data_IF_843794791697
#
_entry.id   IF_843794791697
#
_cell.length_a   1.000
_cell.length_b   1.000
_cell.length_c   1.000
_cell.angle_alpha   90.00
_cell.angle_beta   90.00
_cell.angle_gamma   90.00
#
_symmetry.space_group_name_H-M   'P 1'
#
loop_
_entity.id
_entity.type
_entity.pdbx_description
1 polymer ?
2 non-polymer ?
3 non-polymer ?
4 water ?
#
# COMPACT_ATOMS: atom_id res chain seq x y z
N UNK A 16 -2.15 -12.33 -19.09
CA UNK A 16 -2.44 -10.85 -18.93
C UNK A 16 -1.43 -10.17 -18.03
N UNK A 17 -1.36 -10.63 -16.78
CA UNK A 17 -0.45 -10.07 -15.79
C UNK A 17 1.02 -10.38 -16.09
N UNK A 18 1.28 -11.54 -16.70
CA UNK A 18 2.64 -11.90 -17.06
C UNK A 18 3.16 -10.90 -18.07
N UNK A 19 2.38 -10.61 -19.11
CA UNK A 19 2.80 -9.67 -20.14
C UNK A 19 3.02 -8.29 -19.51
N UNK A 20 2.09 -7.88 -18.66
CA UNK A 20 2.20 -6.58 -17.98
C UNK A 20 3.53 -6.50 -17.22
N UNK A 21 3.82 -7.53 -16.44
CA UNK A 21 5.08 -7.60 -15.69
C UNK A 21 6.28 -7.50 -16.65
N UNK A 22 6.24 -8.22 -17.76
CA UNK A 22 7.29 -8.15 -18.76
C UNK A 22 7.42 -6.75 -19.33
N UNK A 23 6.28 -6.14 -19.68
CA UNK A 23 6.27 -4.78 -20.21
C UNK A 23 6.81 -3.80 -19.18
N UNK A 24 6.29 -3.91 -17.95
CA UNK A 24 6.66 -2.99 -16.85
C UNK A 24 8.13 -3.07 -16.45
N UNK A 25 8.78 -4.17 -16.83
CA UNK A 25 10.23 -4.34 -16.69
C UNK A 25 10.78 -3.95 -18.06
N UNK A 26 10.87 -4.94 -18.94
CA UNK A 26 11.40 -4.77 -20.29
C UNK A 26 10.76 -3.67 -21.11
N UNK A 32 13.96 6.41 -23.44
CA UNK A 32 13.18 7.50 -22.83
C UNK A 32 11.73 7.15 -22.48
N UNK A 33 11.51 5.93 -21.98
CA UNK A 33 10.16 5.49 -21.59
C UNK A 33 9.63 6.28 -20.42
N UNK A 34 8.32 6.48 -20.38
CA UNK A 34 7.66 7.20 -19.29
C UNK A 34 7.02 6.07 -18.48
N UNK A 35 7.67 5.67 -17.39
CA UNK A 35 7.22 4.53 -16.58
C UNK A 35 6.44 4.99 -15.35
N UNK A 36 5.12 4.99 -15.47
CA UNK A 36 4.19 5.43 -14.41
C UNK A 36 3.43 4.29 -13.79
N UNK A 37 3.81 3.06 -14.14
CA UNK A 37 3.15 1.84 -13.69
C UNK A 37 3.75 1.10 -12.51
N UNK A 38 4.80 1.65 -11.91
CA UNK A 38 5.50 1.01 -10.79
C UNK A 38 5.00 1.46 -9.44
N UNK A 39 5.55 0.84 -8.38
CA UNK A 39 5.13 1.14 -7.04
C UNK A 39 6.26 1.57 -6.15
N UNK A 40 7.33 2.10 -6.74
CA UNK A 40 8.42 2.57 -5.90
C UNK A 40 8.24 3.97 -5.35
N UNK A 41 8.73 4.20 -4.14
CA UNK A 41 8.63 5.52 -3.56
C UNK A 41 9.60 6.51 -4.21
N UNK A 42 9.44 7.75 -3.81
CA UNK A 42 10.30 8.82 -4.29
C UNK A 42 11.66 8.81 -3.63
N UNK A 43 12.62 9.48 -4.26
CA UNK A 43 13.91 9.73 -3.64
C UNK A 43 13.89 11.16 -3.14
N UNK A 44 13.54 11.33 -1.87
CA UNK A 44 13.39 12.65 -1.29
C UNK A 44 14.77 13.10 -0.89
N UNK A 45 15.24 14.24 -1.45
CA UNK A 45 16.61 14.67 -1.12
C UNK A 45 16.96 14.69 0.37
N UNK A 46 16.07 15.24 1.21
CA UNK A 46 16.32 15.29 2.64
C UNK A 46 16.43 13.89 3.25
N UNK A 47 15.66 12.95 2.73
CA UNK A 47 15.73 11.55 3.21
C UNK A 47 17.00 10.87 2.76
N UNK A 48 17.42 11.10 1.53
CA UNK A 48 18.67 10.50 1.05
C UNK A 48 19.84 11.02 1.88
N UNK A 49 19.83 12.31 2.20
CA UNK A 49 20.86 12.89 3.05
C UNK A 49 20.83 12.25 4.45
N UNK A 50 19.64 12.12 5.01
CA UNK A 50 19.47 11.49 6.31
C UNK A 50 20.02 10.07 6.31
N UNK A 51 19.62 9.25 5.34
CA UNK A 51 20.12 7.86 5.28
C UNK A 51 21.62 7.78 5.08
N UNK A 52 22.17 8.67 4.26
CA UNK A 52 23.62 8.69 4.05
C UNK A 52 24.37 8.96 5.35
N UNK A 53 23.88 9.91 6.14
CA UNK A 53 24.50 10.22 7.42
C UNK A 53 24.31 9.08 8.40
N UNK A 54 23.12 8.51 8.44
CA UNK A 54 22.86 7.40 9.34
C UNK A 54 23.76 6.21 9.03
N UNK A 55 23.86 5.88 7.75
CA UNK A 55 24.72 4.76 7.34
C UNK A 55 26.17 5.03 7.68
N UNK A 56 26.60 6.27 7.47
CA UNK A 56 27.97 6.64 7.81
C UNK A 56 28.22 6.41 9.30
N UNK A 57 27.30 6.83 10.15
CA UNK A 57 27.45 6.64 11.59
C UNK A 57 27.45 5.16 11.98
N UNK A 58 26.54 4.41 11.37
CA UNK A 58 26.41 2.98 11.67
C UNK A 58 27.60 2.16 11.22
N UNK A 59 28.18 2.49 10.07
CA UNK A 59 29.37 1.78 9.63
C UNK A 59 30.53 2.11 10.57
N UNK A 60 30.68 3.39 10.91
CA UNK A 60 31.77 3.82 11.80
C UNK A 60 31.66 3.25 13.22
N UNK A 61 30.45 3.03 13.71
CA UNK A 61 30.27 2.48 15.06
C UNK A 61 30.32 0.97 15.13
N UNK A 62 30.42 0.28 13.98
CA UNK A 62 30.44 -1.19 13.96
C UNK A 62 29.04 -1.78 13.81
N UNK A 63 28.00 -0.94 13.86
CA UNK A 63 26.62 -1.44 13.80
C UNK A 63 26.21 -2.04 12.45
N UNK A 64 26.76 -1.50 11.35
CA UNK A 64 26.43 -2.03 10.03
C UNK A 64 27.02 -3.43 9.90
N UNK A 65 28.28 -3.58 10.30
CA UNK A 65 28.93 -4.88 10.26
C UNK A 65 28.21 -5.86 11.17
N UNK A 66 27.77 -5.42 12.35
CA UNK A 66 27.05 -6.30 13.28
C UNK A 66 25.76 -6.84 12.63
N UNK A 67 25.09 -5.96 11.92
CA UNK A 67 23.83 -6.28 11.26
C UNK A 67 24.00 -7.34 10.15
N UNK A 68 25.10 -7.27 9.42
CA UNK A 68 25.32 -8.19 8.31
C UNK A 68 26.05 -9.45 8.71
N UNK A 69 26.95 -9.36 9.70
CA UNK A 69 27.78 -10.48 10.09
C UNK A 69 27.22 -11.38 11.19
N UNK A 70 26.05 -11.02 11.73
CA UNK A 70 25.36 -11.81 12.76
C UNK A 70 23.96 -12.19 12.29
N UNK A 71 23.56 -13.44 12.53
CA UNK A 71 22.23 -13.90 12.12
C UNK A 71 21.15 -13.11 12.84
N UNK A 72 21.37 -12.86 14.13
CA UNK A 72 20.46 -12.04 14.94
C UNK A 72 21.31 -11.18 15.88
N UNK A 73 21.86 -10.10 15.34
CA UNK A 73 22.78 -9.22 16.08
C UNK A 73 22.14 -8.38 17.16
N UNK A 74 22.94 -7.47 17.78
CA UNK A 74 22.47 -6.54 18.84
C UNK A 74 21.33 -5.63 18.42
N UNK A 75 21.19 -5.39 17.11
CA UNK A 75 20.07 -4.62 16.58
C UNK A 75 19.31 -5.50 15.59
N UNK A 76 19.26 -6.80 15.90
CA UNK A 76 18.61 -7.78 15.06
C UNK A 76 17.12 -7.85 15.31
N UNK A 77 16.49 -8.86 14.72
CA UNK A 77 15.06 -9.09 14.88
C UNK A 77 14.62 -8.89 16.34
N UNK A 78 15.34 -9.49 17.28
CA UNK A 78 14.95 -9.38 18.71
C UNK A 78 14.98 -7.96 19.28
N UNK A 79 16.05 -7.21 19.03
CA UNK A 79 16.12 -5.84 19.53
C UNK A 79 15.00 -5.00 18.90
N UNK A 80 14.72 -5.27 17.62
CA UNK A 80 13.67 -4.52 16.91
C UNK A 80 12.27 -4.86 17.42
N UNK A 81 12.00 -6.13 17.72
CA UNK A 81 10.68 -6.48 18.28
C UNK A 81 10.44 -5.67 19.55
N UNK A 82 11.46 -5.55 20.40
CA UNK A 82 11.38 -4.77 21.64
C UNK A 82 11.20 -3.28 21.36
N UNK A 83 11.95 -2.76 20.39
CA UNK A 83 11.90 -1.34 20.03
C UNK A 83 10.56 -0.94 19.45
N UNK A 84 10.04 -1.76 18.54
CA UNK A 84 8.73 -1.51 17.94
C UNK A 84 7.61 -1.61 18.99
N UNK A 85 7.71 -2.58 19.89
CA UNK A 85 6.74 -2.71 20.96
C UNK A 85 6.71 -1.44 21.81
N UNK A 86 7.88 -0.99 22.27
CA UNK A 86 7.96 0.23 23.07
C UNK A 86 7.44 1.44 22.29
N UNK A 87 7.79 1.54 21.02
CA UNK A 87 7.31 2.63 20.19
C UNK A 87 5.79 2.70 20.12
N UNK A 88 5.16 1.56 19.84
CA UNK A 88 3.70 1.54 19.68
C UNK A 88 2.98 1.71 21.01
N UNK A 89 3.54 1.11 22.05
CA UNK A 89 3.00 1.30 23.40
C UNK A 89 3.04 2.78 23.82
N UNK A 90 4.17 3.44 23.65
CA UNK A 90 4.31 4.82 24.16
C UNK A 90 3.74 5.91 23.27
N UNK A 91 3.68 5.67 21.97
CA UNK A 91 3.18 6.70 21.05
C UNK A 91 1.66 6.62 20.85
N UNK A 92 1.10 5.40 20.84
CA UNK A 92 -0.33 5.22 20.56
C UNK A 92 -1.16 4.62 21.69
N UNK A 93 -0.51 4.12 22.72
CA UNK A 93 -1.19 3.48 23.82
C UNK A 93 -1.69 2.06 23.48
N UNK A 94 -1.08 1.42 22.49
CA UNK A 94 -1.47 0.04 22.15
C UNK A 94 -0.78 -0.95 23.10
N UNK A 95 -1.53 -1.94 23.58
CA UNK A 95 -0.98 -2.94 24.50
C UNK A 95 -0.25 -4.02 23.68
N UNK A 96 0.92 -3.66 23.16
CA UNK A 96 1.72 -4.53 22.31
C UNK A 96 2.96 -4.98 23.06
N UNK A 97 3.32 -6.26 22.93
CA UNK A 97 4.54 -6.78 23.49
C UNK A 97 5.27 -7.44 22.33
N UNK A 98 6.56 -7.79 22.52
CA UNK A 98 7.29 -8.46 21.42
C UNK A 98 6.60 -9.71 20.87
N UNK A 99 5.84 -10.41 21.71
CA UNK A 99 5.12 -11.62 21.31
C UNK A 99 3.95 -11.31 20.37
N UNK A 100 3.62 -10.03 20.20
CA UNK A 100 2.60 -9.57 19.27
C UNK A 100 3.21 -9.10 17.95
N UNK A 101 4.51 -9.29 17.74
CA UNK A 101 5.16 -8.81 16.53
C UNK A 101 6.00 -9.89 15.84
N UNK A 102 5.87 -9.97 14.51
CA UNK A 102 6.66 -10.88 13.68
C UNK A 102 7.24 -10.07 12.52
N UNK A 103 8.45 -10.40 12.08
CA UNK A 103 9.08 -9.71 10.98
C UNK A 103 9.12 -10.63 9.77
N UNK A 104 9.02 -10.06 8.57
CA UNK A 104 9.07 -10.83 7.33
C UNK A 104 9.95 -10.06 6.35
N UNK A 105 10.08 -10.63 5.16
CA UNK A 105 10.84 -10.07 4.04
C UNK A 105 10.15 -8.90 3.37
N UNK A 106 8.89 -8.67 3.73
CA UNK A 106 8.08 -7.59 3.17
C UNK A 106 6.59 -7.86 3.24
N UNK A 107 5.83 -6.89 2.74
CA UNK A 107 4.37 -6.96 2.71
C UNK A 107 3.85 -8.19 2.01
N UNK A 108 4.42 -8.49 0.86
CA UNK A 108 3.92 -9.58 0.05
C UNK A 108 4.14 -10.96 0.68
N UNK A 109 5.29 -11.19 1.33
CA UNK A 109 5.51 -12.44 2.03
C UNK A 109 4.59 -12.51 3.28
N UNK A 110 4.37 -11.37 3.91
CA UNK A 110 3.43 -11.30 5.02
C UNK A 110 2.06 -11.86 4.61
N UNK A 111 1.51 -11.39 3.48
CA UNK A 111 0.18 -11.87 3.06
C UNK A 111 0.17 -13.33 2.63
N UNK A 112 1.26 -13.81 2.05
CA UNK A 112 1.39 -15.21 1.72
C UNK A 112 1.20 -16.07 2.96
N UNK A 113 1.84 -15.68 4.06
CA UNK A 113 1.64 -16.42 5.32
C UNK A 113 0.20 -16.34 5.81
N UNK A 114 -0.35 -15.14 5.83
CA UNK A 114 -1.72 -14.97 6.33
C UNK A 114 -2.71 -15.76 5.51
N UNK A 115 -2.61 -15.68 4.18
CA UNK A 115 -3.52 -16.43 3.31
C UNK A 115 -3.43 -17.91 3.60
N UNK A 116 -2.22 -18.42 3.75
CA UNK A 116 -2.02 -19.82 4.12
C UNK A 116 -2.56 -20.19 5.48
N UNK A 117 -2.48 -19.26 6.43
CA UNK A 117 -2.92 -19.53 7.79
C UNK A 117 -4.45 -19.51 7.95
N UNK A 118 -5.13 -18.61 7.24
CA UNK A 118 -6.58 -18.46 7.39
C UNK A 118 -7.46 -18.84 6.19
N UNK A 119 -6.88 -18.97 4.99
CA UNK A 119 -7.66 -19.30 3.79
C UNK A 119 -7.20 -20.66 3.24
N UNK A 120 -7.90 -21.16 2.22
CA UNK A 120 -7.56 -22.46 1.63
C UNK A 120 -8.35 -23.60 2.23
N UNK A 121 -7.92 -24.84 1.93
CA UNK A 121 -8.62 -26.07 2.38
C UNK A 121 -8.64 -26.26 3.90
N UNK A 126 -13.34 -28.23 4.91
CA UNK A 126 -13.82 -26.89 4.53
C UNK A 126 -12.74 -26.08 3.82
N UNK A 127 -13.18 -25.20 2.93
CA UNK A 127 -12.29 -24.30 2.18
C UNK A 127 -12.70 -22.86 2.47
N UNK A 128 -11.73 -22.04 2.90
CA UNK A 128 -12.02 -20.67 3.29
C UNK A 128 -11.47 -19.66 2.30
N UNK A 129 -12.14 -18.50 2.19
CA UNK A 129 -11.72 -17.48 1.24
C UNK A 129 -11.30 -16.17 1.94
N UNK A 130 -10.57 -15.37 1.20
CA UNK A 130 -10.15 -14.04 1.66
C UNK A 130 -11.16 -13.07 1.07
N UNK A 131 -11.82 -12.30 1.93
CA UNK A 131 -12.77 -11.28 1.48
C UNK A 131 -12.13 -9.87 1.48
N UNK A 132 -12.20 -9.19 0.33
CA UNK A 132 -11.81 -7.81 0.17
C UNK A 132 -13.13 -7.03 0.15
N UNK A 133 -13.52 -6.45 1.30
CA UNK A 133 -14.83 -5.76 1.31
C UNK A 133 -14.85 -4.44 0.56
N UNK A 134 -13.69 -3.94 0.20
CA UNK A 134 -13.60 -2.70 -0.55
C UNK A 134 -12.57 -2.85 -1.68
N UNK A 135 -12.99 -3.50 -2.75
CA UNK A 135 -12.15 -3.55 -3.95
C UNK A 135 -12.21 -2.17 -4.61
N UNK A 136 -11.18 -1.75 -5.36
CA UNK A 136 -9.95 -2.46 -5.70
C UNK A 136 -8.86 -2.44 -4.61
N UNK A 137 -8.09 -3.52 -4.59
CA UNK A 137 -6.98 -3.72 -3.67
C UNK A 137 -5.80 -4.20 -4.48
N UNK A 138 -4.59 -3.90 -4.01
CA UNK A 138 -3.38 -4.35 -4.66
C UNK A 138 -3.03 -5.81 -4.39
N UNK A 139 -3.12 -6.28 -3.16
CA UNK A 139 -2.67 -7.68 -2.92
C UNK A 139 -3.37 -8.71 -3.85
N UNK A 140 -4.66 -8.46 -4.14
CA UNK A 140 -5.38 -9.28 -5.12
C UNK A 140 -4.67 -9.24 -6.48
N UNK A 141 -4.27 -8.04 -6.90
CA UNK A 141 -3.49 -7.86 -8.14
C UNK A 141 -2.12 -8.55 -8.08
N UNK A 142 -1.38 -8.33 -7.00
CA UNK A 142 -0.03 -8.89 -6.83
C UNK A 142 -0.01 -10.42 -6.87
N UNK A 143 -0.98 -11.04 -6.20
CA UNK A 143 -1.06 -12.50 -6.10
C UNK A 143 -2.09 -13.08 -7.06
N UNK A 149 -9.56 -18.83 -7.12
CA UNK A 149 -10.84 -19.10 -6.44
C UNK A 149 -10.81 -18.76 -4.94
N UNK A 150 -9.65 -18.33 -4.44
CA UNK A 150 -9.46 -18.02 -3.02
C UNK A 150 -9.85 -16.60 -2.64
N UNK A 151 -9.83 -15.67 -3.60
CA UNK A 151 -10.18 -14.28 -3.35
C UNK A 151 -11.59 -13.93 -3.78
N UNK A 152 -12.29 -13.16 -2.93
CA UNK A 152 -13.61 -12.64 -3.25
C UNK A 152 -13.57 -11.13 -3.01
N UNK A 153 -13.89 -10.35 -4.05
CA UNK A 153 -13.92 -8.87 -4.01
C UNK A 153 -15.35 -8.45 -3.98
N UNK A 154 -15.67 -7.50 -3.12
CA UNK A 154 -17.01 -6.94 -3.08
C UNK A 154 -17.00 -5.69 -3.94
N UNK A 155 -18.03 -5.47 -4.76
CA UNK A 155 -18.12 -4.25 -5.55
C UNK A 155 -18.38 -3.06 -4.62
N UNK A 156 -17.57 -2.00 -4.72
CA UNK A 156 -17.83 -0.87 -3.86
C UNK A 156 -18.91 0.08 -4.40
N UNK A 157 -19.48 0.89 -3.50
CA UNK A 157 -20.33 1.99 -3.93
C UNK A 157 -19.39 3.11 -4.36
N UNK A 158 -19.88 4.05 -5.17
CA UNK A 158 -19.08 5.19 -5.63
C UNK A 158 -19.76 6.48 -5.20
N UNK A 159 -19.01 7.35 -4.55
CA UNK A 159 -19.47 8.68 -4.16
C UNK A 159 -18.75 9.70 -5.07
N UNK A 160 -19.48 10.46 -5.86
CA UNK A 160 -18.85 11.52 -6.69
C UNK A 160 -18.52 12.70 -5.79
N UNK A 161 -17.36 13.30 -6.00
CA UNK A 161 -16.88 14.40 -5.20
C UNK A 161 -16.53 15.61 -6.08
N UNK A 162 -16.32 16.78 -5.45
CA UNK A 162 -15.94 17.94 -6.25
C UNK A 162 -14.60 17.80 -6.97
N UNK A 163 -14.39 18.71 -7.92
CA UNK A 163 -13.20 18.71 -8.75
C UNK A 163 -13.01 17.41 -9.52
N UNK A 164 -14.11 16.77 -9.91
CA UNK A 164 -14.01 15.59 -10.74
C UNK A 164 -13.29 14.46 -10.04
N UNK A 165 -13.57 14.35 -8.74
CA UNK A 165 -12.99 13.28 -7.94
C UNK A 165 -14.08 12.30 -7.51
N UNK A 166 -13.69 11.23 -6.84
CA UNK A 166 -14.65 10.26 -6.35
C UNK A 166 -14.03 9.44 -5.26
N UNK A 167 -14.87 8.70 -4.55
CA UNK A 167 -14.40 7.87 -3.45
C UNK A 167 -15.21 6.57 -3.39
N UNK A 168 -14.51 5.46 -3.29
CA UNK A 168 -15.16 4.17 -3.13
C UNK A 168 -15.57 3.99 -1.68
N UNK A 169 -16.69 3.31 -1.49
CA UNK A 169 -17.23 2.98 -0.16
C UNK A 169 -17.63 1.51 -0.08
N UNK A 170 -17.57 0.96 1.12
CA UNK A 170 -18.04 -0.40 1.37
C UNK A 170 -19.54 -0.44 1.21
N UNK A 171 -20.05 -1.36 0.41
CA UNK A 171 -21.50 -1.56 0.24
C UNK A 171 -21.94 -2.61 1.26
N UNK A 172 -22.29 -2.16 2.46
CA UNK A 172 -22.63 -3.11 3.52
C UNK A 172 -23.92 -3.89 3.26
N UNK A 173 -24.84 -3.30 2.50
CA UNK A 173 -26.12 -3.94 2.19
C UNK A 173 -25.94 -5.24 1.43
N UNK A 174 -24.91 -5.31 0.59
CA UNK A 174 -24.64 -6.50 -0.21
C UNK A 174 -23.36 -7.21 0.17
N UNK A 175 -22.78 -6.87 1.33
CA UNK A 175 -21.57 -7.52 1.78
C UNK A 175 -21.91 -8.87 2.40
N UNK A 176 -21.36 -9.93 1.81
CA UNK A 176 -21.63 -11.28 2.22
C UNK A 176 -20.43 -11.88 2.95
N UNK A 177 -20.62 -12.17 4.23
CA UNK A 177 -19.62 -12.81 5.04
C UNK A 177 -20.29 -14.06 5.57
N UNK A 178 -19.68 -15.21 5.33
CA UNK A 178 -20.26 -16.45 5.77
C UNK A 178 -19.26 -17.37 6.41
N UNK A 179 -19.70 -18.62 6.58
CA UNK A 179 -18.88 -19.66 7.16
C UNK A 179 -17.63 -19.91 6.33
N UNK A 180 -17.69 -19.63 5.02
CA UNK A 180 -16.54 -19.82 4.14
C UNK A 180 -15.54 -18.66 4.09
N UNK A 181 -15.80 -17.56 4.81
CA UNK A 181 -14.88 -16.44 4.85
C UNK A 181 -13.84 -16.72 5.91
N UNK A 182 -12.58 -16.77 5.51
CA UNK A 182 -11.49 -17.04 6.44
C UNK A 182 -10.89 -15.79 7.07
N UNK A 183 -10.94 -14.68 6.35
CA UNK A 183 -10.41 -13.41 6.81
C UNK A 183 -10.92 -12.28 5.96
N UNK A 184 -10.89 -11.08 6.54
CA UNK A 184 -11.34 -9.86 5.89
C UNK A 184 -10.07 -9.03 5.72
N UNK A 185 -9.82 -8.54 4.52
CA UNK A 185 -8.59 -7.83 4.25
C UNK A 185 -8.80 -6.47 3.60
N UNK A 186 -8.20 -5.42 4.19
CA UNK A 186 -8.28 -4.07 3.67
C UNK A 186 -6.89 -3.44 3.80
N UNK A 187 -6.66 -2.35 3.08
CA UNK A 187 -5.41 -1.59 3.22
C UNK A 187 -5.85 -0.18 3.60
N UNK A 188 -4.96 0.60 4.23
CA UNK A 188 -5.31 1.96 4.64
C UNK A 188 -4.09 2.80 4.92
N UNK A 189 -3.74 3.73 4.03
CA UNK A 189 -4.31 4.05 2.70
C UNK A 189 -4.07 2.93 1.71
N UNK A 190 -4.86 2.94 0.65
CA UNK A 190 -4.88 1.84 -0.30
C UNK A 190 -4.09 2.05 -1.60
N UNK A 191 -3.36 1.01 -1.98
CA UNK A 191 -2.81 0.86 -3.32
C UNK A 191 -3.93 0.00 -3.97
N UNK A 192 -4.52 0.44 -5.10
CA UNK A 192 -4.14 1.47 -6.07
C UNK A 192 -4.85 2.81 -6.09
N UNK A 193 -5.79 3.03 -5.21
CA UNK A 193 -6.68 4.21 -5.26
C UNK A 193 -6.29 5.41 -4.45
N UNK A 194 -5.46 5.20 -3.44
CA UNK A 194 -5.19 6.23 -2.46
C UNK A 194 -6.36 6.37 -1.48
N UNK A 195 -7.33 5.45 -1.53
CA UNK A 195 -8.47 5.55 -0.64
C UNK A 195 -8.09 5.33 0.82
N UNK A 196 -8.79 6.03 1.70
CA UNK A 196 -8.68 5.81 3.13
C UNK A 196 -10.06 5.42 3.64
N UNK A 197 -10.25 4.13 3.86
CA UNK A 197 -11.51 3.65 4.40
C UNK A 197 -11.88 4.47 5.66
N UNK A 198 -13.15 4.87 5.78
CA UNK A 198 -13.57 5.78 6.86
C UNK A 198 -13.55 5.09 8.21
N UNK A 199 -13.43 5.89 9.28
CA UNK A 199 -13.49 5.32 10.62
C UNK A 199 -14.75 4.47 10.81
N UNK A 200 -15.88 4.94 10.32
CA UNK A 200 -17.15 4.23 10.48
C UNK A 200 -17.15 2.90 9.71
N UNK A 201 -16.66 2.92 8.49
CA UNK A 201 -16.53 1.68 7.72
C UNK A 201 -15.63 0.66 8.38
N UNK A 202 -14.49 1.12 8.87
CA UNK A 202 -13.53 0.22 9.49
C UNK A 202 -14.10 -0.36 10.81
N UNK A 203 -14.72 0.47 11.64
CA UNK A 203 -15.27 -0.03 12.91
C UNK A 203 -16.34 -1.06 12.69
N UNK A 204 -17.15 -0.85 11.66
CA UNK A 204 -18.21 -1.80 11.25
C UNK A 204 -17.57 -3.14 10.82
N UNK A 205 -16.57 -3.06 9.93
CA UNK A 205 -15.80 -4.26 9.53
C UNK A 205 -15.18 -4.98 10.73
N UNK A 206 -14.66 -4.21 11.69
CA UNK A 206 -14.07 -4.76 12.91
C UNK A 206 -15.14 -5.52 13.71
N UNK A 207 -16.34 -4.97 13.80
CA UNK A 207 -17.45 -5.62 14.50
C UNK A 207 -17.89 -6.90 13.77
N UNK A 208 -17.99 -6.83 12.44
CA UNK A 208 -18.33 -8.01 11.63
C UNK A 208 -17.29 -9.12 11.78
N UNK A 209 -16.01 -8.77 11.71
CA UNK A 209 -14.93 -9.75 11.85
C UNK A 209 -15.02 -10.45 13.21
N UNK A 210 -15.23 -9.66 14.26
CA UNK A 210 -15.36 -10.22 15.60
C UNK A 210 -16.57 -11.14 15.69
N UNK A 211 -17.69 -10.68 15.15
CA UNK A 211 -18.93 -11.46 15.13
C UNK A 211 -18.78 -12.79 14.40
N UNK A 212 -17.99 -12.80 13.34
CA UNK A 212 -17.76 -14.03 12.57
C UNK A 212 -16.52 -14.81 13.02
N UNK A 213 -15.86 -14.38 14.09
CA UNK A 213 -14.67 -15.02 14.60
C UNK A 213 -13.57 -15.22 13.56
N UNK A 214 -13.33 -14.17 12.77
CA UNK A 214 -12.28 -14.18 11.76
C UNK A 214 -11.49 -12.88 11.90
N UNK A 215 -10.20 -12.90 11.54
CA UNK A 215 -9.40 -11.68 11.68
C UNK A 215 -9.70 -10.61 10.68
N UNK A 216 -9.46 -9.37 11.08
CA UNK A 216 -9.51 -8.22 10.19
C UNK A 216 -8.07 -7.85 9.94
N UNK A 217 -7.63 -7.97 8.68
CA UNK A 217 -6.25 -7.74 8.31
C UNK A 217 -6.19 -6.36 7.67
N UNK A 218 -5.30 -5.51 8.18
CA UNK A 218 -5.13 -4.14 7.67
C UNK A 218 -3.69 -3.91 7.21
N UNK A 219 -3.54 -3.65 5.92
CA UNK A 219 -2.24 -3.36 5.35
C UNK A 219 -1.98 -1.85 5.54
N UNK A 220 -1.00 -1.53 6.39
CA UNK A 220 -0.63 -0.15 6.81
C UNK A 220 0.75 0.21 6.22
N UNK A 221 1.08 -0.30 5.04
CA UNK A 221 2.35 0.04 4.37
C UNK A 221 2.57 1.53 4.15
N UNK A 222 1.50 2.32 4.01
CA UNK A 222 1.61 3.74 3.77
C UNK A 222 1.14 4.62 4.89
N UNK A 223 0.63 4.04 5.96
CA UNK A 223 0.01 4.79 7.03
C UNK A 223 0.88 5.22 8.20
N UNK A 224 0.19 5.57 9.27
CA UNK A 224 0.75 6.07 10.51
C UNK A 224 1.07 4.89 11.41
N UNK A 225 2.13 4.99 12.23
CA UNK A 225 3.05 6.07 12.46
C UNK A 225 4.18 6.23 11.44
N UNK A 226 4.42 5.22 10.61
CA UNK A 226 5.43 5.33 9.53
C UNK A 226 4.96 4.46 8.36
N UNK A 227 5.16 4.93 7.12
CA UNK A 227 5.83 6.16 6.70
C UNK A 227 5.00 7.43 6.71
N UNK A 228 3.73 7.34 7.06
CA UNK A 228 2.90 8.53 7.21
C UNK A 228 2.50 9.22 5.92
N UNK A 229 2.42 8.46 4.84
CA UNK A 229 1.98 9.00 3.54
C UNK A 229 0.44 8.94 3.49
N UNK A 230 -0.17 9.80 4.29
CA UNK A 230 -1.61 9.89 4.42
C UNK A 230 -1.98 11.35 4.54
N UNK A 231 -2.99 11.75 3.78
CA UNK A 231 -3.42 13.14 3.69
C UNK A 231 -4.85 13.38 4.20
N UNK A 232 -5.44 12.38 4.83
CA UNK A 232 -6.77 12.50 5.31
C UNK A 232 -6.79 12.07 6.74
N UNK A 233 -7.92 12.33 7.39
CA UNK A 233 -8.13 11.86 8.76
C UNK A 233 -8.28 10.34 8.74
N UNK A 234 -7.77 9.70 9.79
CA UNK A 234 -7.89 8.27 9.95
C UNK A 234 -7.52 7.91 11.37
N UNK A 235 -8.49 7.50 12.17
CA UNK A 235 -8.16 7.10 13.54
C UNK A 235 -7.48 5.75 13.51
N UNK A 236 -6.28 5.64 14.10
CA UNK A 236 -5.66 4.31 14.11
C UNK A 236 -6.48 3.31 14.92
N UNK A 237 -6.37 2.04 14.55
CA UNK A 237 -7.12 0.97 15.18
C UNK A 237 -6.30 -0.28 15.39
N UNK A 238 -6.30 -0.78 16.62
CA UNK A 238 -5.71 -2.10 16.88
C UNK A 238 -6.41 -2.72 18.08
N UNK A 239 -6.70 -4.01 17.95
CA UNK A 239 -7.21 -4.83 19.06
C UNK A 239 -6.76 -6.25 18.75
N UNK A 240 -6.88 -7.17 19.70
CA UNK A 240 -6.39 -8.54 19.44
C UNK A 240 -6.96 -9.32 18.24
N UNK A 241 -8.08 -8.88 17.66
CA UNK A 241 -8.63 -9.53 16.46
C UNK A 241 -8.17 -8.85 15.17
N UNK A 242 -7.25 -7.90 15.29
CA UNK A 242 -6.73 -7.20 14.11
C UNK A 242 -5.31 -7.67 13.84
N UNK A 243 -5.01 -7.85 12.56
CA UNK A 243 -3.66 -8.18 12.11
C UNK A 243 -3.22 -6.98 11.30
N UNK A 244 -2.17 -6.30 11.73
CA UNK A 244 -1.71 -5.06 11.12
C UNK A 244 -0.35 -5.26 10.45
N UNK A 245 -0.25 -4.99 9.14
CA UNK A 245 0.98 -5.17 8.39
C UNK A 245 1.62 -3.82 8.13
N UNK A 246 2.89 -3.68 8.47
CA UNK A 246 3.65 -2.46 8.26
C UNK A 246 4.91 -2.81 7.50
N UNK A 247 5.61 -1.80 7.03
CA UNK A 247 6.80 -2.05 6.22
C UNK A 247 7.73 -0.88 6.29
N UNK A 248 9.01 -1.14 6.07
CA UNK A 248 10.02 -0.10 6.02
C UNK A 248 10.21 0.47 4.62
N UNK A 249 9.79 -0.23 3.59
CA UNK A 249 10.13 0.16 2.21
C UNK A 249 9.64 1.52 1.77
N UNK A 250 8.42 1.90 2.16
CA UNK A 250 7.86 3.17 1.72
C UNK A 250 8.44 4.38 2.50
N UNK A 251 9.31 4.10 3.46
CA UNK A 251 10.08 5.13 4.14
C UNK A 251 11.19 5.63 3.21
N UNK A 252 11.41 4.93 2.08
CA UNK A 252 12.46 5.26 1.12
C UNK A 252 13.61 4.26 1.19
N UNK A 253 13.31 3.05 1.65
CA UNK A 253 14.28 1.97 1.77
C UNK A 253 13.79 0.73 1.03
N UNK A 254 13.45 0.89 -0.26
CA UNK A 254 12.88 -0.25 -1.01
C UNK A 254 13.87 -1.39 -1.18
N UNK A 255 15.16 -1.12 -0.95
CA UNK A 255 16.20 -2.14 -0.96
C UNK A 255 16.38 -2.88 0.34
N UNK A 256 15.73 -2.45 1.42
CA UNK A 256 15.76 -3.20 2.67
C UNK A 256 14.58 -4.17 2.54
N UNK A 257 14.51 -5.17 3.38
CA UNK A 257 13.42 -6.12 3.23
C UNK A 257 12.90 -6.34 4.59
N UNK A 258 12.03 -5.44 5.04
CA UNK A 258 11.54 -5.53 6.39
C UNK A 258 10.04 -5.28 6.57
N UNK A 259 9.28 -6.37 6.55
CA UNK A 259 7.85 -6.37 6.78
C UNK A 259 7.58 -6.64 8.25
N UNK A 260 6.52 -6.06 8.79
CA UNK A 260 6.19 -6.20 10.20
C UNK A 260 4.74 -6.64 10.31
N UNK A 261 4.45 -7.59 11.18
CA UNK A 261 3.07 -8.02 11.42
C UNK A 261 2.78 -7.86 12.89
N UNK A 262 1.66 -7.21 13.19
CA UNK A 262 1.23 -7.00 14.58
C UNK A 262 -0.07 -7.75 14.74
N UNK A 263 -0.13 -8.66 15.71
CA UNK A 263 -1.31 -9.51 15.90
C UNK A 263 -1.29 -10.14 17.27
N UNK A 264 -2.36 -10.85 17.63
CA UNK A 264 -2.39 -11.56 18.90
C UNK A 264 -1.26 -12.61 18.91
N UNK A 265 -0.80 -12.99 20.09
CA UNK A 265 0.36 -13.91 20.19
C UNK A 265 0.21 -15.30 19.54
N UNK A 266 -1.02 -15.81 19.49
CA UNK A 266 -1.28 -17.10 18.85
C UNK A 266 -1.04 -17.01 17.35
N UNK A 267 -1.46 -15.90 16.76
CA UNK A 267 -1.27 -15.70 15.35
C UNK A 267 0.22 -15.53 15.05
N UNK A 268 0.88 -14.74 15.88
CA UNK A 268 2.31 -14.51 15.71
C UNK A 268 3.10 -15.81 15.81
N UNK A 269 2.74 -16.64 16.78
CA UNK A 269 3.37 -17.94 16.94
C UNK A 269 3.23 -18.79 15.65
N UNK A 270 2.01 -18.84 15.11
CA UNK A 270 1.75 -19.60 13.88
C UNK A 270 2.58 -19.07 12.71
N UNK A 271 2.71 -17.75 12.63
CA UNK A 271 3.51 -17.12 11.60
C UNK A 271 5.00 -17.43 11.82
N UNK A 272 5.39 -17.55 13.09
CA UNK A 272 6.75 -17.87 13.46
C UNK A 272 7.19 -19.15 12.77
N UNK A 273 6.39 -20.19 12.97
CA UNK A 273 6.59 -21.51 12.40
C UNK A 273 6.81 -21.45 10.87
N UNK A 274 5.83 -20.91 10.17
CA UNK A 274 5.92 -20.77 8.72
C UNK A 274 7.21 -20.11 8.21
N UNK A 275 7.51 -18.92 8.74
CA UNK A 275 8.75 -18.21 8.38
C UNK A 275 9.98 -19.05 8.69
N UNK A 276 9.89 -19.90 9.70
CA UNK A 276 10.96 -20.83 10.01
C UNK A 276 11.19 -21.82 8.88
N UNK A 277 10.10 -22.26 8.24
CA UNK A 277 10.16 -23.22 7.14
C UNK A 277 10.42 -22.61 5.76
N UNK A 278 9.59 -21.66 5.32
CA UNK A 278 9.77 -21.01 4.01
C UNK A 278 10.95 -20.02 4.05
N UNK A 279 11.27 -19.52 5.25
CA UNK A 279 12.44 -18.66 5.49
C UNK A 279 12.43 -17.39 4.69
N UNK A 280 11.43 -16.56 4.96
CA UNK A 280 11.33 -15.27 4.36
C UNK A 280 11.43 -14.21 5.50
N UNK A 281 12.47 -14.35 6.33
CA UNK A 281 12.77 -13.42 7.44
C UNK A 281 13.50 -12.24 6.85
N UNK A 282 13.54 -11.09 7.55
CA UNK A 282 14.24 -9.97 6.94
C UNK A 282 15.75 -10.06 7.10
N UNK A 283 16.49 -9.40 6.22
CA UNK A 283 17.96 -9.29 6.39
C UNK A 283 18.23 -8.38 7.59
N UNK A 284 19.48 -8.20 7.94
CA UNK A 284 19.83 -7.42 9.11
C UNK A 284 19.87 -5.90 9.02
N UNK A 285 20.08 -5.36 7.82
CA UNK A 285 20.29 -3.93 7.70
C UNK A 285 19.01 -3.10 8.00
N UNK A 286 17.87 -3.56 7.48
CA UNK A 286 16.56 -2.90 7.73
C UNK A 286 16.25 -2.81 9.21
N UNK A 287 16.14 -3.96 9.89
CA UNK A 287 15.92 -3.91 11.33
C UNK A 287 16.92 -3.04 12.10
N UNK A 288 18.21 -3.07 11.73
CA UNK A 288 19.20 -2.28 12.44
C UNK A 288 18.95 -0.79 12.23
N UNK A 289 18.65 -0.41 11.00
CA UNK A 289 18.35 0.99 10.71
C UNK A 289 17.11 1.46 11.45
N UNK A 290 16.08 0.61 11.50
CA UNK A 290 14.87 0.96 12.24
C UNK A 290 15.15 1.13 13.73
N UNK A 291 15.92 0.21 14.30
CA UNK A 291 16.27 0.33 15.71
C UNK A 291 16.94 1.67 16.00
N UNK A 292 17.86 2.05 15.12
CA UNK A 292 18.58 3.29 15.26
C UNK A 292 17.67 4.50 15.12
N UNK A 293 16.79 4.48 14.10
CA UNK A 293 15.86 5.58 13.91
C UNK A 293 14.92 5.74 15.10
N UNK A 294 14.47 4.62 15.66
CA UNK A 294 13.57 4.66 16.83
C UNK A 294 14.32 5.22 18.04
N UNK A 295 15.54 4.73 18.26
CA UNK A 295 16.40 5.22 19.36
C UNK A 295 16.68 6.71 19.28
N UNK A 296 16.89 7.21 18.05
CA UNK A 296 17.16 8.63 17.84
C UNK A 296 15.89 9.49 17.77
N UNK A 297 14.73 8.86 17.93
CA UNK A 297 13.43 9.55 17.88
C UNK A 297 13.26 10.28 16.53
N UNK A 298 13.69 9.62 15.46
CA UNK A 298 13.59 10.17 14.11
C UNK A 298 12.50 9.54 13.26
N UNK A 299 12.03 8.34 13.61
CA UNK A 299 11.13 7.61 12.69
C UNK A 299 9.79 8.34 12.49
N UNK A 300 9.12 8.69 13.58
CA UNK A 300 7.87 9.43 13.47
C UNK A 300 8.09 10.85 12.94
N UNK A 301 9.15 11.54 13.42
CA UNK A 301 9.43 12.90 12.99
C UNK A 301 9.60 13.02 11.47
N UNK A 302 10.37 12.09 10.93
CA UNK A 302 10.66 12.13 9.49
C UNK A 302 9.40 11.82 8.70
N UNK A 303 8.62 10.86 9.18
CA UNK A 303 7.35 10.55 8.52
C UNK A 303 6.44 11.77 8.48
N UNK A 304 6.32 12.44 9.61
CA UNK A 304 5.40 13.56 9.73
C UNK A 304 5.85 14.87 9.11
N UNK A 305 7.15 15.15 9.20
CA UNK A 305 7.66 16.47 8.79
C UNK A 305 8.45 16.52 7.48
N UNK A 306 8.82 15.38 6.95
CA UNK A 306 9.60 15.35 5.71
C UNK A 306 8.87 14.56 4.62
N UNK A 307 8.53 13.33 4.95
CA UNK A 307 7.87 12.45 3.99
C UNK A 307 6.45 12.91 3.61
N UNK A 308 5.57 13.02 4.59
CA UNK A 308 4.19 13.39 4.26
C UNK A 308 4.10 14.70 3.44
N UNK A 309 4.76 15.78 3.89
CA UNK A 309 4.63 17.02 3.08
C UNK A 309 5.17 16.94 1.67
N UNK A 310 6.23 16.17 1.47
CA UNK A 310 6.79 15.97 0.15
C UNK A 310 5.75 15.36 -0.78
N UNK A 311 5.13 14.26 -0.37
CA UNK A 311 4.15 13.60 -1.21
C UNK A 311 2.88 14.42 -1.38
N UNK A 312 2.46 15.13 -0.34
CA UNK A 312 1.25 15.94 -0.42
C UNK A 312 1.43 17.03 -1.49
N UNK A 313 2.59 17.65 -1.50
CA UNK A 313 2.84 18.66 -2.52
C UNK A 313 2.90 18.06 -3.91
N UNK A 314 3.53 16.91 -4.00
CA UNK A 314 3.70 16.24 -5.28
C UNK A 314 2.37 15.75 -5.86
N UNK A 315 1.47 15.24 -5.00
CA UNK A 315 0.18 14.78 -5.48
C UNK A 315 -0.64 15.96 -5.97
N UNK A 316 -0.59 17.09 -5.26
CA UNK A 316 -1.33 18.27 -5.68
C UNK A 316 -0.82 18.80 -7.01
N UNK A 317 0.49 18.82 -7.16
CA UNK A 317 1.10 19.28 -8.41
C UNK A 317 0.71 18.38 -9.58
N UNK A 318 0.71 17.07 -9.36
CA UNK A 318 0.36 16.12 -10.40
C UNK A 318 -1.10 16.25 -10.83
N UNK A 319 -2.01 16.44 -9.88
CA UNK A 319 -3.40 16.64 -10.23
C UNK A 319 -3.56 17.89 -11.08
N UNK A 320 -2.84 18.94 -10.71
CA UNK A 320 -2.92 20.19 -11.47
C UNK A 320 -2.45 19.98 -12.92
N UNK A 321 -1.41 19.17 -13.11
CA UNK A 321 -0.90 18.83 -14.46
C UNK A 321 -2.00 18.11 -15.21
N UNK A 322 -2.58 17.09 -14.59
CA UNK A 322 -3.66 16.32 -15.20
C UNK A 322 -4.79 17.24 -15.64
N UNK A 323 -5.22 18.11 -14.75
CA UNK A 323 -6.35 19.00 -15.06
C UNK A 323 -6.07 20.03 -16.16
N UNK A 324 -4.82 20.32 -16.48
CA UNK A 324 -4.51 21.17 -17.63
C UNK A 324 -4.85 20.46 -18.92
N UNK A 325 -4.87 19.13 -18.89
CA UNK A 325 -5.13 18.31 -20.10
C UNK A 325 -6.44 17.59 -20.15
N UNK A 326 -7.00 17.25 -18.98
CA UNK A 326 -8.22 16.43 -18.89
C UNK A 326 -9.15 16.93 -17.81
N UNK A 327 -10.39 17.24 -18.18
CA UNK A 327 -11.42 17.67 -17.20
C UNK A 327 -12.15 16.47 -16.66
N UNK A 328 -13.07 16.72 -15.74
CA UNK A 328 -13.94 15.70 -15.19
C UNK A 328 -14.79 14.98 -16.24
N UNK A 329 -14.99 15.59 -17.42
CA UNK A 329 -15.73 14.94 -18.50
C UNK A 329 -14.95 13.81 -19.15
N UNK A 330 -13.64 13.77 -18.96
CA UNK A 330 -12.77 12.74 -19.55
C UNK A 330 -11.87 12.01 -18.54
N UNK A 331 -11.81 12.49 -17.30
CA UNK A 331 -11.03 11.82 -16.26
C UNK A 331 -11.46 12.17 -14.85
N UNK A 332 -12.01 11.19 -14.14
CA UNK A 332 -12.33 11.33 -12.72
C UNK A 332 -11.14 10.72 -11.96
N UNK A 333 -10.75 11.37 -10.88
CA UNK A 333 -9.58 11.00 -10.11
C UNK A 333 -10.03 10.57 -8.73
N UNK A 334 -9.64 9.37 -8.29
CA UNK A 334 -10.04 8.98 -6.93
C UNK A 334 -9.43 9.99 -5.97
N UNK A 335 -10.20 10.44 -4.99
CA UNK A 335 -9.65 11.36 -3.98
C UNK A 335 -8.33 10.80 -3.42
N UNK A 336 -7.23 11.56 -3.54
CA UNK A 336 -5.95 11.02 -3.11
C UNK A 336 -5.77 11.20 -1.60
N UNK A 337 -6.20 10.21 -0.84
CA UNK A 337 -6.17 10.31 0.63
C UNK A 337 -4.87 9.78 1.26
N UNK A 338 -4.02 9.14 0.47
CA UNK A 338 -2.76 8.65 0.91
C UNK A 338 -2.12 7.81 -0.17
N UNK A 339 -0.98 7.22 0.17
CA UNK A 339 -0.18 6.43 -0.73
C UNK A 339 0.40 7.28 -1.89
N UNK A 340 0.93 6.60 -2.87
CA UNK A 340 1.79 7.23 -3.90
C UNK A 340 1.24 7.12 -5.33
N UNK A 341 -0.06 6.81 -5.41
CA UNK A 341 -0.71 6.60 -6.69
C UNK A 341 -1.88 7.53 -6.94
N UNK A 342 -2.19 7.69 -8.22
CA UNK A 342 -3.45 8.27 -8.63
C UNK A 342 -4.21 7.19 -9.42
N UNK A 343 -5.47 7.07 -9.10
CA UNK A 343 -6.38 6.12 -9.75
C UNK A 343 -7.30 6.93 -10.62
N UNK A 344 -7.19 6.69 -11.93
CA UNK A 344 -7.90 7.44 -12.95
C UNK A 344 -9.05 6.63 -13.50
N UNK A 345 -10.24 7.22 -13.46
CA UNK A 345 -11.45 6.62 -14.00
C UNK A 345 -11.90 7.45 -15.22
N UNK A 346 -11.72 6.89 -16.40
CA UNK A 346 -12.07 7.53 -17.67
C UNK A 346 -13.52 7.20 -17.87
N UNK A 347 -14.38 7.96 -17.22
CA UNK A 347 -15.80 7.56 -17.11
C UNK A 347 -16.46 7.40 -18.48
N UNK A 348 -17.06 6.22 -18.67
CA UNK A 348 -17.73 5.85 -19.92
C UNK A 348 -16.79 5.83 -21.15
N UNK A 349 -15.48 5.68 -20.94
CA UNK A 349 -14.53 5.56 -22.05
C UNK A 349 -15.10 4.52 -23.02
N UNK A 350 -15.14 4.84 -24.33
CA UNK A 350 -15.73 3.87 -25.27
C UNK A 350 -14.80 2.74 -25.76
N UNK A 351 -13.64 2.59 -25.12
CA UNK A 351 -12.74 1.50 -25.33
C UNK A 351 -12.31 1.06 -23.94
N UNK A 352 -11.74 -0.15 -23.83
CA UNK A 352 -11.25 -0.59 -22.52
C UNK A 352 -9.86 -0.02 -22.22
N UNK A 353 -9.49 -0.01 -20.95
CA UNK A 353 -8.16 0.47 -20.59
C UNK A 353 -7.10 -0.59 -20.90
N UNK A 354 -7.51 -1.83 -21.17
CA UNK A 354 -6.55 -2.80 -21.72
C UNK A 354 -6.11 -2.30 -23.12
N UNK A 355 -7.07 -1.85 -23.92
CA UNK A 355 -6.72 -1.33 -25.25
C UNK A 355 -5.96 -0.01 -25.14
N UNK A 356 -6.46 0.88 -24.30
CA UNK A 356 -5.75 2.15 -24.05
C UNK A 356 -4.30 1.88 -23.64
N UNK A 357 -4.08 0.91 -22.75
CA UNK A 357 -2.74 0.53 -22.33
C UNK A 357 -1.82 0.20 -23.52
N UNK A 358 -2.33 -0.55 -24.49
CA UNK A 358 -1.52 -0.91 -25.66
C UNK A 358 -1.16 0.34 -26.46
N UNK A 359 -2.12 1.24 -26.59
CA UNK A 359 -1.89 2.48 -27.35
C UNK A 359 -0.87 3.40 -26.69
N UNK A 360 -0.95 3.49 -25.37
CA UNK A 360 0.01 4.26 -24.57
C UNK A 360 1.40 3.62 -24.66
N UNK A 361 1.45 2.31 -24.48
CA UNK A 361 2.71 1.57 -24.55
C UNK A 361 3.42 1.81 -25.88
N UNK A 362 2.66 1.78 -26.97
CA UNK A 362 3.23 2.01 -28.31
C UNK A 362 3.86 3.41 -28.42
N UNK A 363 3.39 4.34 -27.59
CA UNK A 363 3.94 5.69 -27.53
C UNK A 363 4.89 5.94 -26.36
N UNK A 364 5.33 4.88 -25.69
CA UNK A 364 6.31 4.98 -24.63
C UNK A 364 5.85 5.32 -23.25
N UNK A 365 4.54 5.15 -23.00
CA UNK A 365 3.94 5.47 -21.71
C UNK A 365 3.34 4.21 -21.11
N UNK A 366 3.75 3.89 -19.87
CA UNK A 366 3.25 2.75 -19.17
C UNK A 366 2.48 3.15 -17.90
N UNK A 367 1.23 2.65 -17.80
CA UNK A 367 0.34 2.78 -16.63
C UNK A 367 -0.27 1.39 -16.45
N UNK A 368 -0.92 1.15 -15.31
CA UNK A 368 -1.50 -0.19 -15.06
C UNK A 368 -2.99 -0.24 -15.34
N UNK A 369 -3.42 -1.16 -16.20
CA UNK A 369 -4.86 -1.30 -16.39
C UNK A 369 -5.55 -1.67 -15.09
N UNK A 370 -6.68 -1.01 -14.83
CA UNK A 370 -7.40 -1.21 -13.57
C UNK A 370 -8.03 -2.55 -13.31
N UNK A 371 -8.35 -3.28 -14.36
CA UNK A 371 -9.08 -4.53 -14.18
C UNK A 371 -8.36 -5.53 -13.33
N UNK A 372 -7.05 -5.43 -13.32
CA UNK A 372 -6.24 -6.36 -12.59
C UNK A 372 -6.33 -6.24 -11.07
N UNK A 373 -6.92 -5.14 -10.56
CA UNK A 373 -7.07 -4.94 -9.12
C UNK A 373 -8.42 -5.37 -8.54
N UNK A 374 -9.22 -6.11 -9.31
CA UNK A 374 -10.55 -6.55 -8.89
C UNK A 374 -10.75 -8.06 -9.01
N UNK A 375 -9.81 -8.86 -8.57
CA UNK A 375 -10.09 -10.29 -8.76
C UNK A 375 -11.19 -10.79 -7.82
N UNK A 376 -11.97 -11.75 -8.32
CA UNK A 376 -12.99 -12.39 -7.50
C UNK A 376 -14.29 -11.64 -7.29
N UNK A 377 -14.65 -10.70 -8.17
CA UNK A 377 -15.95 -10.05 -8.07
C UNK A 377 -17.03 -11.05 -8.33
N UNK A 378 -18.15 -10.96 -7.61
CA UNK A 378 -19.25 -11.88 -7.82
C UNK A 378 -19.83 -11.71 -9.23
N UNK A 379 -19.81 -10.49 -9.74
CA UNK A 379 -20.37 -10.20 -11.05
C UNK A 379 -19.42 -9.30 -11.84
N UNK A 380 -19.37 -9.49 -13.16
CA UNK A 380 -18.52 -8.60 -13.97
C UNK A 380 -19.00 -7.16 -13.85
N UNK A 381 -18.12 -6.20 -14.06
CA UNK A 381 -18.45 -4.79 -13.89
C UNK A 381 -17.66 -3.97 -14.91
N UNK A 382 -18.36 -3.37 -15.90
CA UNK A 382 -17.65 -2.63 -16.94
C UNK A 382 -16.71 -1.56 -16.39
N UNK A 383 -17.09 -0.96 -15.28
CA UNK A 383 -16.23 -0.01 -14.59
C UNK A 383 -14.78 -0.42 -14.45
N UNK A 384 -14.52 -1.70 -14.19
CA UNK A 384 -13.13 -2.17 -14.01
C UNK A 384 -12.30 -1.97 -15.26
N UNK A 385 -12.96 -1.86 -16.42
CA UNK A 385 -12.26 -1.64 -17.69
C UNK A 385 -12.18 -0.17 -18.08
N UNK A 386 -12.47 0.73 -17.15
CA UNK A 386 -12.42 2.15 -17.43
C UNK A 386 -11.42 2.88 -16.53
N UNK A 387 -10.63 2.13 -15.75
CA UNK A 387 -9.69 2.72 -14.81
C UNK A 387 -8.25 2.33 -15.09
N UNK A 388 -7.33 3.16 -14.62
CA UNK A 388 -5.91 2.88 -14.67
C UNK A 388 -5.22 3.42 -13.44
N UNK A 389 -4.13 2.79 -13.04
CA UNK A 389 -3.33 3.31 -11.95
C UNK A 389 -2.04 3.94 -12.48
N UNK A 390 -1.68 5.09 -11.93
CA UNK A 390 -0.39 5.71 -12.19
C UNK A 390 0.30 6.04 -10.86
N UNK A 391 1.63 6.18 -10.92
CA UNK A 391 2.46 6.56 -9.78
C UNK A 391 2.78 8.04 -9.97
N UNK A 392 2.48 8.88 -8.99
CA UNK A 392 2.70 10.36 -9.13
C UNK A 392 4.07 10.87 -8.68
N UNK A 393 4.95 9.96 -8.31
CA UNK A 393 6.31 10.28 -7.83
C UNK A 393 7.34 10.72 -8.87
N UNK A 394 7.31 10.17 -10.10
CA UNK A 394 8.35 10.58 -11.07
C UNK A 394 8.42 12.10 -11.31
N UNK A 395 9.54 12.56 -11.87
CA UNK A 395 9.71 14.00 -12.05
C UNK A 395 8.60 14.59 -12.92
N UNK A 396 8.18 15.80 -12.59
CA UNK A 396 7.05 16.45 -13.30
C UNK A 396 7.17 16.60 -14.82
N UNK A 397 8.38 16.69 -15.35
CA UNK A 397 8.51 16.79 -16.78
C UNK A 397 8.10 15.47 -17.40
N UNK A 398 8.41 14.36 -16.71
CA UNK A 398 8.02 13.03 -17.17
C UNK A 398 6.52 12.83 -17.01
N UNK A 399 5.98 13.28 -15.88
CA UNK A 399 4.54 13.25 -15.64
C UNK A 399 3.82 14.01 -16.73
N UNK A 400 4.26 15.23 -17.03
CA UNK A 400 3.55 16.01 -18.02
C UNK A 400 3.61 15.39 -19.41
N UNK A 401 4.78 14.85 -19.79
CA UNK A 401 4.89 14.21 -21.10
C UNK A 401 3.95 13.01 -21.18
N UNK A 402 3.86 12.23 -20.10
CA UNK A 402 2.94 11.06 -20.07
C UNK A 402 1.47 11.47 -20.14
N UNK A 403 1.12 12.50 -19.39
CA UNK A 403 -0.26 13.02 -19.33
C UNK A 403 -0.67 13.59 -20.68
N UNK A 404 0.23 14.31 -21.33
CA UNK A 404 -0.07 14.86 -22.64
C UNK A 404 -0.43 13.74 -23.63
N UNK A 405 0.36 12.66 -23.61
CA UNK A 405 0.12 11.51 -24.49
C UNK A 405 -1.20 10.84 -24.08
N UNK A 406 -1.39 10.65 -22.79
CA UNK A 406 -2.65 10.09 -22.28
C UNK A 406 -3.85 10.87 -22.81
N UNK A 407 -3.83 12.20 -22.65
CA UNK A 407 -4.94 13.03 -23.10
C UNK A 407 -5.15 12.89 -24.60
N UNK A 408 -4.06 12.80 -25.38
CA UNK A 408 -4.21 12.59 -26.82
C UNK A 408 -4.91 11.27 -27.15
N UNK A 409 -4.57 10.22 -26.42
CA UNK A 409 -5.16 8.88 -26.64
C UNK A 409 -6.61 8.80 -26.17
N UNK A 410 -6.93 9.47 -25.06
CA UNK A 410 -8.31 9.56 -24.59
C UNK A 410 -9.13 10.31 -25.65
N UNK A 411 -8.61 11.43 -26.16
CA UNK A 411 -9.31 12.19 -27.20
C UNK A 411 -9.51 11.33 -28.42
N UNK A 412 -8.47 10.62 -28.83
CA UNK A 412 -8.58 9.75 -30.00
C UNK A 412 -9.70 8.70 -29.81
N UNK A 413 -9.76 8.06 -28.64
CA UNK A 413 -10.80 7.04 -28.36
C UNK A 413 -12.21 7.64 -28.49
N UNK A 414 -12.41 8.82 -27.92
CA UNK A 414 -13.72 9.50 -28.00
C UNK A 414 -14.05 9.98 -29.41
N UNK A 415 -13.02 10.27 -30.20
CA UNK A 415 -13.23 10.76 -31.55
C UNK A 415 -13.46 9.66 -32.56
N UNK A 416 -12.68 8.58 -32.46
CA UNK A 416 -12.69 7.53 -33.46
C UNK A 416 -12.55 6.09 -32.96
N UNK A 417 -12.68 5.84 -31.67
CA UNK A 417 -12.49 4.50 -31.13
C UNK A 417 -11.05 4.01 -31.17
X LIG B 1 25.66 4.68 15.20
X LIG C 1 -10.83 20.87 -11.34
X LIG D 1 7.42 17.86 -3.30
X LIG E 1 -3.31 16.80 5.44
X LIG E 1 -3.18 15.64 6.34
X LIG E 1 -2.16 16.91 4.43
X LIG E 1 -1.23 17.95 4.87
X LIG F 1 -1.84 -5.38 -19.74
X LIG F 1 -3.14 -5.49 -20.35
X LIG F 1 -0.76 -5.94 -20.67
X LIG F 1 -0.96 -7.35 -20.90
X LIG G 1 7.40 -3.59 26.19
X LIG G 1 7.75 -2.26 26.61
X LIG G 1 8.64 -4.49 26.19
X LIG G 1 9.26 -4.49 24.90
#
# INVERSE_FOLDING_TARGET
GXTFSLFGDKFTRHSGITRLMEDLNDGLRTPGAIMLGGGNPAHIPAMQDYFQTLLTDMVESGKAADALCNYDGPQGKTALLNALAVLLRETLGWDIEPQNIALTNGSQSAFFYLFNLFAGRRADGSTKKVLFPLAPEYIGYADSGLEDDLFVSARPNIELLPEGQFKYHVDFEHLHIGEETGMICVSRPTNPTGNVITDEELMKLDRLANQHNIPLVIDNAYGVPFPGIIFSEARPLWNPNIILCMSLSKLGLPGSRCGIIIANDKTITAIANMNGIISLAPGGMGPAMMCEMIKRNDLLRLSETVIKPFYYQRVQQTIAIIRRYLSEERCLIHKPEGAIFLWLWFKDLPITTELLYQRLKARGVLMVPGHYFFPGLDKPWPHTHQCMRMNYVPEPDKIEAGVKILAEEIERAWREG
CL CL
CL CL
CL CL
EDO C1 O1 C2 O2
EDO C1 O1 C2 O2
EDO C1 O1 C2 O2
#
